data_IF_700148231346
#
_entry.id   IF_700148231346
#
_cell.length_a   1.000
_cell.length_b   1.000
_cell.length_c   1.000
_cell.angle_alpha   90.00
_cell.angle_beta   90.00
_cell.angle_gamma   90.00
#
_symmetry.space_group_name_H-M   'P 1'
#
loop_
_entity.id
_entity.type
_entity.pdbx_description
1 polymer ?
#
# COMPACT_ATOMS: atom_id res chain seq x y z
N UNK A 1 26.91 -3.66 15.01
CA UNK A 1 26.27 -3.09 15.34
C UNK A 1 25.16 -1.95 14.67
N UNK A 2 24.03 -2.34 14.12
CA UNK A 2 23.17 -1.28 12.92
C UNK A 2 23.38 -0.40 13.16
N UNK A 3 23.71 0.61 12.47
CA UNK A 3 23.14 1.92 13.09
C UNK A 3 21.72 2.35 13.10
N UNK A 4 21.69 3.16 13.96
CA UNK A 4 20.37 3.70 14.73
C UNK A 4 19.47 3.79 13.20
N UNK A 5 20.08 4.52 12.30
CA UNK A 5 19.22 4.69 11.04
C UNK A 5 18.65 3.17 10.59
N UNK A 6 19.34 2.46 10.30
CA UNK A 6 19.01 1.31 9.65
C UNK A 6 18.24 0.57 10.77
N UNK A 7 17.73 0.73 12.01
CA UNK A 7 17.41 0.24 13.20
C UNK A 7 16.05 0.50 13.01
N UNK A 8 15.80 2.01 12.84
CA UNK A 8 14.49 2.78 12.19
C UNK A 8 13.99 2.38 11.12
N UNK A 9 14.95 2.13 10.27
CA UNK A 9 14.09 1.55 8.79
C UNK A 9 13.77 0.62 8.46
N UNK A 10 14.17 -0.62 8.77
CA UNK A 10 13.84 -1.83 9.49
C UNK A 10 12.75 -1.99 10.05
N UNK A 11 12.13 -1.31 10.69
CA UNK A 11 10.81 -0.88 11.56
C UNK A 11 9.96 -0.11 11.13
N UNK A 12 10.56 1.12 10.03
CA UNK A 12 9.42 1.38 9.01
C UNK A 12 9.16 0.69 7.74
N UNK A 13 10.10 -0.40 7.48
CA UNK A 13 9.66 -0.95 6.68
C UNK A 13 8.65 -1.99 7.03
N UNK A 14 8.68 -2.42 8.18
CA UNK A 14 7.91 -4.06 8.39
C UNK A 14 6.54 -3.42 9.27
N UNK A 15 6.62 -1.95 9.26
CA UNK A 15 5.25 -1.63 9.80
C UNK A 15 4.27 -1.53 8.27
N UNK A 16 5.27 -0.66 7.62
CA UNK A 16 4.22 -0.49 6.48
C UNK A 16 3.88 -1.44 5.96
N UNK A 17 5.21 -2.86 5.71
CA UNK A 17 4.72 -4.18 5.02
C UNK A 17 3.77 -4.82 5.96
N UNK A 18 3.64 -4.86 6.65
CA UNK A 18 2.08 -5.31 7.75
C UNK A 18 1.17 -3.98 7.61
N UNK A 19 0.92 -3.45 7.42
CA UNK A 19 -0.03 -2.73 7.14
C UNK A 19 -0.59 -2.93 5.69
N UNK A 20 0.19 -2.75 4.27
CA UNK A 20 -0.22 -3.41 3.39
C UNK A 20 -1.01 -4.45 3.47
N UNK A 21 -0.09 -5.61 3.78
CA UNK A 21 -0.74 -7.38 4.09
C UNK A 21 -1.93 -7.69 4.72
N UNK A 22 -1.79 -6.83 5.83
CA UNK A 22 -3.38 -6.62 6.49
C UNK A 22 -4.61 -6.38 5.69
N UNK A 23 -4.64 -5.11 5.24
CA UNK A 23 -5.26 -4.46 4.37
C UNK A 23 -5.78 -4.58 3.26
N UNK A 24 -4.54 -4.78 2.51
CA UNK A 24 -5.16 -5.20 0.74
C UNK A 24 -5.28 -6.46 0.77
N UNK A 25 -4.83 -7.32 1.31
CA UNK A 25 -4.84 -8.54 1.20
C UNK A 25 -5.85 -9.54 1.95
N UNK A 26 -5.59 -9.22 3.62
CA UNK A 26 -6.73 -9.63 4.50
C UNK A 26 -7.91 -9.13 4.41
N UNK A 27 -7.94 -7.34 5.23
CA UNK A 27 -9.19 -6.80 5.88
C UNK A 27 -10.21 -6.71 4.23
N UNK A 28 -9.66 -6.40 2.77
CA UNK A 28 -10.31 -5.93 1.51
C UNK A 28 -11.11 -7.29 1.28
N UNK A 29 -10.75 -8.35 0.97
CA UNK A 29 -11.63 -9.79 0.67
C UNK A 29 -12.79 -10.18 1.94
N UNK A 30 -11.69 -10.50 3.23
CA UNK A 30 -12.78 -10.55 4.33
C UNK A 30 -14.23 -9.89 4.40
N UNK A 31 -13.39 -8.87 4.86
CA UNK A 31 -14.99 -7.87 4.56
C UNK A 31 -16.07 -8.04 4.14
N UNK A 32 -16.22 -8.47 2.37
CA UNK A 32 -17.31 -8.69 1.56
C UNK A 32 -17.92 -10.40 2.22
N UNK A 33 -17.04 -10.87 3.34
CA UNK A 33 -17.80 -12.20 3.70
C UNK A 33 -18.51 -11.76 4.91
N UNK A 34 -18.75 -10.73 5.60
CA UNK A 34 -19.23 -10.38 6.69
C UNK A 34 -20.75 -10.57 6.37
N UNK A 35 -21.72 -11.43 7.47
CA UNK A 35 -23.09 -11.01 6.93
C UNK A 35 -23.94 -9.22 6.72
N UNK A 36 -24.72 -9.20 5.62
CA UNK A 36 -25.13 -8.45 5.78
C UNK A 36 -24.73 -6.92 4.71
N UNK A 37 -23.27 -7.64 4.82
CA UNK A 37 -22.03 -6.38 3.64
C UNK A 37 -23.41 -6.85 1.86
N UNK A 38 -23.81 -5.21 1.87
CA UNK A 38 -23.84 -5.52 0.15
C UNK A 38 -22.79 -4.68 -0.47
N UNK A 39 -22.25 -4.83 -1.81
CA UNK A 39 -21.14 -4.31 -2.04
C UNK A 39 -20.88 -2.50 -2.48
N UNK A 40 -21.83 -1.95 -2.12
CA UNK A 40 -21.80 -0.35 -2.19
C UNK A 40 -21.46 -0.17 -1.05
N UNK A 41 -22.00 -0.38 0.31
CA UNK A 41 -21.30 -0.79 1.48
C UNK A 41 -19.89 -0.85 2.07
N UNK A 42 -19.46 -2.34 1.67
CA UNK A 42 -18.17 -2.45 1.30
C UNK A 42 -17.66 -1.70 0.61
N UNK A 43 -17.87 -0.94 -0.90
CA UNK A 43 -16.60 0.08 -1.51
C UNK A 43 -16.57 1.09 -0.65
N UNK A 44 -17.75 1.33 -0.11
CA UNK A 44 -17.74 2.75 0.78
C UNK A 44 -16.93 2.31 1.75
N UNK A 45 -16.65 1.61 2.31
CA UNK A 45 -15.97 1.03 3.80
C UNK A 45 -14.38 1.03 3.07
N UNK A 46 -13.86 0.50 1.87
CA UNK A 46 -13.14 0.20 1.56
C UNK A 46 -11.98 1.82 1.01
N UNK A 47 -13.26 2.77 0.43
CA UNK A 47 -12.81 3.90 0.39
C UNK A 47 -11.99 4.70 1.15
N UNK A 48 -12.59 4.65 2.45
CA UNK A 48 -12.09 5.02 3.69
C UNK A 48 -10.80 4.42 4.36
N UNK A 49 -11.18 2.92 4.43
CA UNK A 49 -9.77 2.05 4.55
C UNK A 49 -8.58 2.54 3.64
N UNK A 50 -8.46 2.41 2.67
CA UNK A 50 -7.95 2.77 2.13
C UNK A 50 -6.94 3.98 1.75
N UNK A 51 -8.00 5.25 2.07
CA UNK A 51 -7.12 6.77 2.18
C UNK A 51 -6.87 6.40 3.28
N UNK A 52 -7.14 6.13 4.56
CA UNK A 52 -6.09 5.93 6.20
C UNK A 52 -4.50 5.18 5.64
N UNK A 53 -4.83 4.48 4.90
CA UNK A 53 -3.19 3.52 4.32
C UNK A 53 -2.75 3.79 3.59
N UNK A 54 -3.40 4.38 2.72
CA UNK A 54 -2.50 5.75 1.66
C UNK A 54 -1.45 6.82 2.52
N UNK A 55 -2.57 7.22 3.22
CA UNK A 55 -1.98 8.82 4.14
C UNK A 55 -0.82 7.82 4.59
N UNK A 56 -0.98 6.96 5.51
CA UNK A 56 0.05 6.27 6.44
C UNK A 56 0.87 5.54 5.85
N UNK A 57 1.34 5.39 4.36
CA UNK A 57 1.94 5.24 3.54
C UNK A 57 3.14 6.06 3.25
N UNK A 58 1.96 7.41 2.66
CA UNK A 58 3.25 8.84 2.60
C UNK A 58 3.63 9.04 4.03
N UNK A 59 3.16 8.98 4.76
CA UNK A 59 3.79 9.11 6.15
C UNK A 59 5.43 8.03 6.31
N UNK A 60 4.93 7.05 6.01
CA UNK A 60 6.03 5.69 6.41
C UNK A 60 7.52 6.30 5.37
N UNK A 61 6.52 6.61 4.12
CA UNK A 61 7.70 6.32 2.95
C UNK A 61 8.80 7.88 3.21
N UNK A 62 8.01 9.24 3.98
CA UNK A 62 8.67 10.33 4.43
C UNK A 62 9.65 9.89 5.17
N UNK A 63 9.09 9.41 6.13
CA UNK A 63 9.94 9.09 7.24
C UNK A 63 11.13 8.16 7.33
N UNK A 64 10.97 7.31 6.19
CA UNK A 64 12.33 6.30 5.49
C UNK A 64 13.09 7.41 4.86
N UNK A 65 12.69 7.89 3.93
CA UNK A 65 13.64 9.02 3.39
C UNK A 65 14.53 10.09 4.22
N UNK A 66 13.84 10.49 5.48
CA UNK A 66 14.67 11.47 5.93
C UNK A 66 15.35 10.39 6.95
N UNK A 67 15.13 9.21 7.34
CA UNK A 67 15.90 8.94 8.38
C UNK A 67 16.82 7.48 7.94
N UNK A 68 16.86 7.45 6.78
CA UNK A 68 17.68 5.84 6.29
C UNK A 68 18.24 6.49 6.37
N UNK A 69 20.24 5.97 6.01
CA UNK A 69 21.22 6.08 4.67
C UNK A 69 21.66 4.78 4.46
N UNK A 70 20.36 4.24 3.46
CA UNK A 70 20.66 2.95 2.76
C UNK A 70 22.02 2.91 1.67
N UNK A 71 22.46 1.67 1.48
CA UNK A 71 23.54 2.01 0.23
C UNK A 71 22.79 1.55 -1.01
N UNK A 72 23.27 1.62 -2.43
CA UNK A 72 22.76 2.05 -3.35
C UNK A 72 21.54 0.86 -3.88
N UNK A 73 21.82 -0.20 -3.41
CA UNK A 73 20.66 -1.40 -3.42
C UNK A 73 19.04 -0.87 -2.37
N UNK A 74 19.44 -0.69 -1.27
CA UNK A 74 18.53 0.28 -0.69
C UNK A 74 17.88 1.08 -0.86
N UNK A 75 18.43 2.22 -2.15
CA UNK A 75 18.00 3.34 -2.41
C UNK A 75 16.70 2.94 -3.55
N UNK A 76 17.53 2.32 -4.47
CA UNK A 76 16.70 1.79 -5.31
C UNK A 76 15.37 1.29 -5.12
N UNK A 77 15.55 0.13 -4.08
CA UNK A 77 14.24 -0.46 -3.30
C UNK A 77 13.59 0.57 -2.44
N UNK A 78 13.74 1.85 -1.93
CA UNK A 78 13.08 2.28 -1.37
C UNK A 78 12.43 3.56 -2.66
N UNK A 79 13.03 3.77 -3.98
CA UNK A 79 12.67 4.64 -5.03
C UNK A 79 11.52 4.02 -5.41
N UNK A 80 11.61 2.73 -5.68
CA UNK A 80 10.88 1.55 -6.63
C UNK A 80 9.56 1.59 -5.65
N UNK A 81 9.89 1.26 -4.38
CA UNK A 81 8.38 1.34 -3.35
C UNK A 81 7.69 2.83 -3.22
N UNK A 82 8.58 3.79 -3.48
CA UNK A 82 8.14 5.17 -3.13
C UNK A 82 6.82 5.79 -4.94
N UNK A 83 7.93 4.79 -5.74
CA UNK A 83 6.83 5.28 -7.45
C UNK A 83 6.39 4.40 -7.28
N UNK A 84 5.57 3.07 -6.99
CA UNK A 84 4.68 2.44 -6.69
C UNK A 84 3.13 2.91 -6.12
N UNK A 85 3.99 3.23 -4.88
CA UNK A 85 2.67 4.29 -4.27
C UNK A 85 2.51 5.36 -4.57
N UNK A 86 3.07 5.90 -5.62
CA UNK A 86 2.73 6.84 -6.03
C UNK A 86 1.72 6.86 -7.34
N UNK A 87 1.80 6.16 -8.16
CA UNK A 87 1.38 5.30 -9.06
C UNK A 87 -0.06 5.12 -8.74
N UNK A 88 -0.08 4.35 -7.13
CA UNK A 88 -1.36 4.02 -7.07
C UNK A 88 -2.07 5.09 -6.60
N UNK A 89 -1.43 6.10 -5.96
CA UNK A 89 -2.43 6.91 -5.18
C UNK A 89 -2.70 7.93 -5.83
N UNK A 90 -2.06 8.28 -7.05
CA UNK A 90 -2.13 9.64 -7.58
C UNK A 90 -2.78 9.07 -9.21
N UNK A 91 -2.31 8.21 -9.71
CA UNK A 91 -3.24 7.59 -10.97
C UNK A 91 -4.60 6.65 -10.57
N UNK A 92 -3.91 5.71 -9.53
CA UNK A 92 -5.20 4.61 -9.80
C UNK A 92 -6.17 5.01 -8.64
N UNK A 93 -6.02 5.39 -7.61
CA UNK A 93 -6.77 5.53 -6.50
C UNK A 93 -7.89 6.47 -7.20
N UNK A 94 -8.13 7.43 -7.68
CA UNK A 94 -8.49 8.44 -8.15
C UNK A 94 -9.88 8.15 -8.96
N UNK A 95 -9.44 6.82 -9.70
CA UNK A 95 -10.20 6.19 -11.07
C UNK A 95 -10.86 5.01 -10.04
N UNK A 96 -10.15 4.60 -9.08
CA UNK A 96 -10.67 3.44 -8.49
C UNK A 96 -11.84 4.14 -7.88
N UNK A 97 -11.79 5.37 -6.96
CA UNK A 97 -12.89 5.77 -5.99
C UNK A 97 -14.31 6.46 -7.31
N UNK A 98 -13.76 6.87 -8.04
CA UNK A 98 -15.14 7.36 -9.29
C UNK A 98 -15.48 5.82 -9.25
N UNK A 99 -14.83 5.05 -9.55
CA UNK A 99 -15.66 3.63 -10.17
C UNK A 99 -16.63 3.18 -8.87
N UNK A 100 -15.88 3.14 -7.78
CA UNK A 100 -17.07 2.58 -6.53
C UNK A 100 -17.97 3.75 -6.62
N UNK A 101 -18.03 5.20 -6.39
CA UNK A 101 -18.97 5.80 -6.39
C UNK A 101 -20.16 6.10 -7.39
N UNK A 102 -19.69 5.20 -8.42
CA UNK A 102 -20.49 4.66 -9.41
C UNK A 102 -21.53 3.71 -9.20
N UNK A 103 -20.67 2.84 -8.66
CA UNK A 103 -21.76 1.36 -8.31
C UNK A 103 -22.36 2.09 -6.98
N UNK A 104 -21.64 2.60 -6.10
CA UNK A 104 -22.62 3.06 -4.89
C UNK A 104 -23.73 3.83 -5.35
N UNK A 105 -24.01 4.56 -5.70
CA UNK A 105 -24.89 5.66 -6.78
C UNK A 105 -25.64 4.89 -7.43
N UNK A 106 -25.72 3.38 -7.69
CA UNK A 106 -26.80 2.82 -8.37
C UNK A 106 -26.06 3.02 -10.11
N UNK A 107 -25.01 3.43 -10.64
CA UNK A 107 -24.54 3.80 -11.80
C UNK A 107 -23.28 2.74 -12.18
N UNK A 108 -23.50 1.49 -12.06
CA UNK A 108 -21.98 0.81 -12.47
C UNK A 108 -21.34 0.85 -13.62
N UNK A 109 -20.51 1.23 -13.42
CA UNK A 109 -19.02 1.21 -14.95
C UNK A 109 -18.95 -0.31 -15.68
N UNK A 110 -18.75 0.37 -16.62
CA UNK A 110 -18.55 -1.12 -17.80
C UNK A 110 -17.59 -1.93 -16.73
N UNK A 111 -16.99 -3.31 -17.16
CA UNK A 111 -15.95 -4.21 -16.61
C UNK A 111 -14.82 -3.07 -16.58
N UNK A 112 -13.65 -3.29 -16.23
CA UNK A 112 -12.39 -2.96 -16.17
C UNK A 112 -11.30 -3.27 -15.43
N UNK A 113 -10.13 -3.64 -16.10
CA UNK A 113 -8.83 -4.46 -15.31
C UNK A 113 -8.11 -3.36 -14.21
N UNK A 114 -8.96 -2.29 -13.85
CA UNK A 114 -7.79 -1.42 -13.13
C UNK A 114 -7.77 -1.72 -11.83
N UNK A 115 -8.49 -2.89 -10.75
CA UNK A 115 -8.45 -3.22 -9.81
C UNK A 115 -7.21 -4.29 -9.86
N UNK A 116 -7.23 -4.79 -11.04
CA UNK A 116 -6.06 -6.37 -11.15
C UNK A 116 -4.68 -5.66 -11.42
N UNK A 117 -4.83 -4.25 -11.95
CA UNK A 117 -3.42 -3.46 -12.23
C UNK A 117 -3.03 -2.96 -10.86
N UNK A 118 -3.94 -2.76 -9.45
CA UNK A 118 -3.70 -1.91 -8.32
C UNK A 118 -3.40 -3.33 -7.92
N UNK A 119 -3.78 -4.50 -8.21
CA UNK A 119 -3.43 -6.08 -6.69
C UNK A 119 -1.76 -5.94 -7.32
N UNK A 120 -2.22 -5.74 -8.78
CA UNK A 120 -0.14 -6.20 -9.26
C UNK A 120 0.74 -5.74 -8.37
N UNK A 121 0.31 -4.09 -8.76
CA UNK A 121 1.32 -3.01 -8.03
C UNK A 121 1.68 -3.49 -6.72
N UNK A 122 0.79 -3.35 -5.92
CA UNK A 122 0.10 -4.14 -4.81
C UNK A 122 1.35 -5.20 -3.97
N UNK A 123 1.00 -5.95 -5.08
CA UNK A 123 2.06 -7.84 -4.86
C UNK A 123 3.78 -6.54 -4.85
N UNK A 124 3.92 -6.19 -6.29
CA UNK A 124 5.36 -5.60 -6.47
C UNK A 124 5.75 -4.80 -4.98
N UNK A 125 4.71 -3.88 -4.54
CA UNK A 125 5.22 -3.10 -3.55
C UNK A 125 6.12 -4.23 -2.35
N UNK A 126 4.73 -5.06 -1.93
CA UNK A 126 4.88 -5.98 -1.04
C UNK A 126 6.50 -7.00 -1.19
N UNK A 127 6.78 -7.28 -2.44
CA UNK A 127 8.23 -7.69 -2.40
C UNK A 127 9.29 -6.89 -2.42
N UNK A 128 8.85 -5.71 -2.72
CA UNK A 128 10.07 -4.49 -2.58
C UNK A 128 10.33 -4.00 -1.17
N UNK A 129 9.29 -3.57 -0.56
CA UNK A 129 9.07 -3.67 1.11
C UNK A 129 10.07 -4.48 1.98
N UNK A 130 9.96 -6.12 1.51
CA UNK A 130 10.09 -7.15 2.00
C UNK A 130 11.43 -7.25 1.74
N UNK A 131 12.38 -7.56 0.60
CA UNK A 131 13.21 -6.87 0.40
C UNK A 131 14.05 -5.73 1.17
N UNK A 132 13.54 -4.77 1.13
CA UNK A 132 14.24 -3.20 1.87
C UNK A 132 14.23 -3.74 3.33
N UNK A 133 13.25 -4.76 3.78
CA UNK A 133 13.25 -4.20 5.02
C UNK A 133 14.12 -5.27 5.49
N UNK A 134 14.38 -6.84 4.89
CA UNK A 134 15.29 -8.01 5.18
C UNK A 134 16.72 -7.02 4.47
N UNK A 135 17.18 -6.25 3.83
CA UNK A 135 18.14 -5.77 3.24
C UNK A 135 18.90 -5.10 4.84
N UNK A 136 17.81 -3.77 5.48
CA UNK A 136 18.43 -3.40 6.13
C UNK A 136 18.51 -4.09 7.86
N UNK A 137 17.93 -4.86 7.91
CA UNK A 137 18.04 -5.70 8.87
C UNK A 137 19.01 -6.64 8.97
N UNK A 138 19.63 -7.04 7.60
CA UNK A 138 21.23 -7.56 7.57
C UNK A 138 22.27 -7.06 7.24
N UNK A 139 21.86 -5.93 7.26
CA UNK A 139 23.07 -4.91 6.59
C UNK A 139 23.79 -4.06 8.12
N UNK A 140 25.08 -3.64 8.54
CA UNK A 140 25.48 -3.25 9.54
C UNK A 140 26.27 -2.06 8.92
#
# INVERSE_FOLDING_TARGET
MPATGQVIGAAVASVWLGMVLTISFLETPLKFLAPGIALPLGLGIGRLVFRALNTAEVVLAAAALLTITPGAAGWTLLVVTAALLATQTVLLRPRLDRRAQQIITGHPPPPSRLHLTYIGLECLKVATLLALGVLLATTS
#
